data_IF_858535054406
#
_entry.id   IF_858535054406
#
_cell.length_a   1.000
_cell.length_b   1.000
_cell.length_c   1.000
_cell.angle_alpha   90.00
_cell.angle_beta   90.00
_cell.angle_gamma   90.00
#
_symmetry.space_group_name_H-M   'P 1'
#
loop_
_entity.id
_entity.type
_entity.pdbx_description
1 polymer ?
#
# COMPACT_ATOMS: atom_id res chain seq x y z
N UNK A 1 16.63 13.23 24.76
CA UNK A 1 17.88 12.38 24.51
C UNK A 1 18.09 12.55 23.26
N UNK A 2 19.05 13.09 22.54
CA UNK A 2 19.13 12.87 21.38
C UNK A 2 18.45 11.75 20.29
N UNK A 3 17.79 11.80 19.49
CA UNK A 3 16.55 11.07 18.79
C UNK A 3 18.32 10.30 17.95
N UNK A 4 18.45 9.03 18.24
CA UNK A 4 19.50 8.59 17.41
C UNK A 4 19.32 7.92 16.02
N UNK A 5 17.76 8.04 15.33
CA UNK A 5 17.22 7.49 14.57
C UNK A 5 17.43 8.58 13.34
N UNK A 6 17.60 9.90 13.70
CA UNK A 6 17.57 11.17 13.18
C UNK A 6 19.25 11.34 12.56
N UNK A 7 19.62 11.72 11.31
CA UNK A 7 18.92 11.13 9.68
C UNK A 7 18.63 10.86 9.54
N UNK A 8 19.52 9.47 9.82
CA UNK A 8 19.23 7.89 9.00
C UNK A 8 17.95 7.50 8.45
N UNK A 9 16.75 8.01 9.36
CA UNK A 9 15.63 7.08 8.66
C UNK A 9 15.22 8.23 7.63
N UNK A 10 14.85 9.79 7.60
CA UNK A 10 14.61 9.95 6.43
C UNK A 10 15.28 10.19 4.88
N UNK A 11 16.72 9.84 5.31
CA UNK A 11 17.73 9.59 4.20
C UNK A 11 17.30 7.81 3.92
N UNK A 12 17.12 6.55 4.42
CA UNK A 12 16.56 5.70 4.14
C UNK A 12 15.34 5.46 3.24
N UNK A 13 14.45 6.53 4.11
CA UNK A 13 12.96 6.48 3.53
C UNK A 13 12.93 6.97 2.06
N UNK A 14 13.88 8.21 1.89
CA UNK A 14 14.03 8.40 0.29
C UNK A 14 14.75 7.85 -0.98
N UNK A 15 15.53 7.69 0.51
CA UNK A 15 16.57 6.48 -0.60
C UNK A 15 16.13 5.37 -1.47
N UNK A 16 14.71 4.59 -0.38
CA UNK A 16 14.14 3.59 -0.90
C UNK A 16 12.81 4.01 -1.87
N UNK A 17 12.43 5.25 -1.57
CA UNK A 17 11.55 5.50 -2.44
C UNK A 17 12.19 5.41 -3.66
N UNK A 18 13.63 6.13 -4.21
CA UNK A 18 14.25 6.13 -5.04
C UNK A 18 14.19 4.92 -6.18
N UNK A 19 15.01 3.48 -5.21
CA UNK A 19 15.18 2.67 -5.38
C UNK A 19 14.63 1.57 -5.88
N UNK A 20 12.72 1.55 -5.12
CA UNK A 20 12.04 0.49 -5.32
C UNK A 20 11.26 1.27 -7.34
N UNK A 21 11.72 2.23 -7.24
CA UNK A 21 10.76 2.70 -8.60
C UNK A 21 12.01 2.43 -9.87
N UNK A 22 13.25 2.39 -9.23
CA UNK A 22 14.23 1.73 -10.26
C UNK A 22 13.74 0.58 -11.40
N UNK A 23 13.09 -0.24 -10.99
CA UNK A 23 12.44 -1.72 -11.90
C UNK A 23 11.40 -0.97 -12.27
N UNK A 24 10.69 0.00 -11.98
CA UNK A 24 9.01 0.20 -12.50
C UNK A 24 9.08 0.11 -14.16
N UNK A 25 9.76 0.70 -14.43
CA UNK A 25 9.62 0.50 -16.45
C UNK A 25 9.79 -0.73 -17.10
N UNK A 26 10.80 -1.60 -16.77
CA UNK A 26 10.73 -3.19 -17.16
C UNK A 26 9.60 -3.92 -16.11
N UNK A 27 9.00 -3.78 -15.39
CA UNK A 27 8.06 -4.34 -14.90
C UNK A 27 6.41 -3.87 -15.75
N UNK A 28 6.38 -2.83 -16.22
CA UNK A 28 5.35 -2.31 -16.55
C UNK A 28 5.64 -2.60 -18.56
N UNK A 29 6.85 -2.84 -18.88
CA UNK A 29 6.84 -3.18 -20.18
C UNK A 29 6.61 -4.62 -20.34
N UNK A 30 6.73 -5.42 -19.15
CA UNK A 30 6.03 -7.31 -19.25
C UNK A 30 4.74 -7.18 -18.49
N UNK A 31 4.07 -5.82 -18.66
CA UNK A 31 2.52 -5.97 -18.29
C UNK A 31 2.30 -6.52 -17.02
N UNK A 32 3.61 -6.58 -16.05
CA UNK A 32 3.03 -6.92 -14.28
C UNK A 32 2.34 -5.70 -13.46
N UNK A 33 0.85 -5.08 -13.60
CA UNK A 33 -0.11 -4.82 -13.09
C UNK A 33 0.19 -4.90 -11.49
N UNK A 34 0.20 -6.01 -10.98
CA UNK A 34 0.30 -6.27 -9.30
C UNK A 34 1.83 -5.48 -9.28
N UNK A 35 2.80 -5.91 -9.31
CA UNK A 35 4.21 -5.26 -9.20
C UNK A 35 4.48 -4.01 -9.02
N UNK A 36 3.82 -3.52 -10.13
CA UNK A 36 4.24 -2.33 -10.56
C UNK A 36 3.23 -1.43 -9.60
N UNK A 37 2.07 -1.79 -9.51
CA UNK A 37 0.86 -0.98 -8.27
C UNK A 37 1.73 -1.23 -6.59
N UNK A 38 2.87 -2.69 -6.26
CA UNK A 38 3.14 -2.65 -5.50
C UNK A 38 4.33 -1.94 -4.97
N UNK A 39 5.17 -1.47 -6.39
CA UNK A 39 6.13 -0.93 -5.76
C UNK A 39 5.88 0.23 -6.02
N UNK A 40 4.54 1.33 -6.88
CA UNK A 40 4.28 2.63 -6.54
C UNK A 40 3.55 3.20 -5.39
N UNK A 41 2.74 2.14 -4.70
CA UNK A 41 2.40 2.31 -3.29
C UNK A 41 3.30 1.99 -2.13
N UNK A 42 4.71 1.54 -2.42
CA UNK A 42 5.34 1.29 -1.53
C UNK A 42 6.41 2.48 -1.87
N UNK A 43 6.53 3.02 -3.05
CA UNK A 43 7.21 4.59 -2.97
C UNK A 43 7.10 5.60 -2.33
N UNK A 44 5.64 5.45 -2.99
CA UNK A 44 4.51 6.78 -1.90
C UNK A 44 4.53 6.78 -0.50
N UNK A 45 4.43 5.54 0.26
CA UNK A 45 4.67 5.19 1.98
C UNK A 45 6.38 5.63 1.82
N UNK A 46 7.27 5.58 1.44
CA UNK A 46 8.67 5.67 1.46
C UNK A 46 8.57 7.45 1.58
N UNK A 47 7.79 7.81 0.64
CA UNK A 47 7.93 9.63 0.33
C UNK A 47 7.20 10.09 1.71
N UNK A 48 6.02 9.54 2.15
CA UNK A 48 5.15 9.97 3.03
C UNK A 48 5.92 10.52 3.82
N UNK A 49 6.19 9.01 4.88
CA UNK A 49 6.99 8.76 6.12
C UNK A 49 8.69 9.70 5.76
N UNK A 50 8.85 9.92 4.76
CA UNK A 50 10.65 10.56 4.97
C UNK A 50 10.04 12.36 4.90
N UNK A 51 9.19 12.90 4.24
CA UNK A 51 8.75 14.32 4.63
C UNK A 51 7.90 14.20 5.94
N UNK A 52 7.01 13.47 6.34
CA UNK A 52 6.38 13.59 7.98
C UNK A 52 7.79 13.66 8.84
N UNK A 53 8.99 12.68 8.56
CA UNK A 53 9.49 12.61 9.75
C UNK A 53 10.95 13.85 9.90
N UNK A 54 11.24 14.91 8.33
CA UNK A 54 11.44 16.03 8.44
C UNK A 54 11.17 16.88 9.12
N UNK A 55 9.35 17.55 8.39
CA UNK A 55 8.89 18.18 9.02
C UNK A 55 8.48 18.60 10.31
N UNK A 56 8.36 17.38 10.78
CA UNK A 56 8.23 17.27 12.16
C UNK A 56 9.06 16.45 13.54
N UNK A 57 10.19 16.61 12.48
CA UNK A 57 11.23 16.37 13.67
C UNK A 57 11.47 17.68 14.97
N UNK A 58 11.29 17.47 16.07
CA UNK A 58 11.65 18.54 16.87
C UNK A 58 10.16 19.16 17.24
N UNK A 59 8.97 18.65 17.03
CA UNK A 59 7.50 19.24 17.42
C UNK A 59 6.63 18.63 16.58
N UNK A 60 5.14 18.62 17.23
CA UNK A 60 3.89 18.33 16.64
C UNK A 60 3.14 19.50 16.34
N UNK A 61 3.68 20.74 15.57
CA UNK A 61 2.83 21.78 15.12
C UNK A 61 2.12 21.41 14.21
N UNK A 62 0.75 22.20 13.79
CA UNK A 62 0.27 22.00 12.56
C UNK A 62 0.82 23.31 11.48
N UNK A 63 1.97 22.72 10.89
CA UNK A 63 2.17 23.72 9.93
C UNK A 63 2.16 23.64 8.27
N UNK A 64 1.32 22.17 8.36
CA UNK A 64 1.38 21.75 6.62
C UNK A 64 0.10 21.01 6.66
N UNK A 65 -0.75 21.48 6.82
CA UNK A 65 -2.77 20.95 7.15
C UNK A 65 -3.26 20.18 6.30
N UNK A 66 -2.66 20.90 4.66
CA UNK A 66 -2.93 20.26 3.38
C UNK A 66 -2.44 18.61 2.94
N UNK A 67 -1.18 18.99 3.75
CA UNK A 67 0.09 17.93 3.80
C UNK A 67 -1.05 16.37 4.34
N UNK A 68 -1.20 17.18 5.51
CA UNK A 68 -1.45 15.88 6.57
C UNK A 68 -2.66 15.34 6.06
N UNK A 69 -3.87 16.02 5.83
CA UNK A 69 -4.75 15.52 4.60
C UNK A 69 -4.43 14.71 3.87
N UNK A 70 -3.84 14.80 3.14
CA UNK A 70 -2.87 13.66 2.16
C UNK A 70 -2.12 12.47 2.73
N UNK A 71 -1.72 12.86 3.71
CA UNK A 71 -0.58 12.26 4.29
C UNK A 71 -1.13 11.30 4.90
N UNK A 72 -2.30 11.23 5.95
CA UNK A 72 -3.31 10.55 6.70
C UNK A 72 -3.63 9.23 6.07
N UNK A 73 -4.60 10.05 5.32
CA UNK A 73 -5.34 8.98 3.97
C UNK A 73 -3.88 8.14 3.33
N UNK A 74 -2.90 8.87 3.03
CA UNK A 74 -1.75 7.67 2.40
C UNK A 74 -1.77 6.46 3.06
N UNK A 75 -1.56 6.56 4.55
CA UNK A 75 -1.25 5.93 5.61
C UNK A 75 -1.95 4.89 5.55
N UNK A 76 -3.51 5.14 5.42
CA UNK A 76 -4.84 4.21 5.47
C UNK A 76 -4.72 3.53 4.19
N UNK A 77 -4.27 3.95 2.83
CA UNK A 77 -4.74 3.59 1.80
C UNK A 77 -3.24 2.15 1.68
N UNK A 78 -2.13 2.50 1.89
CA UNK A 78 -1.13 1.82 1.82
C UNK A 78 -1.63 0.43 2.80
N UNK A 79 -2.09 0.73 4.06
CA UNK A 79 -2.11 -0.15 4.94
C UNK A 79 -2.84 -1.22 4.23
N UNK A 80 -3.84 -1.55 3.05
CA UNK A 80 -4.73 -2.09 2.35
C UNK A 80 -4.07 -2.42 0.85
N UNK A 81 -3.52 -1.27 -0.05
CA UNK A 81 -2.91 -1.44 -1.18
C UNK A 81 -1.99 -2.01 -1.83
N UNK A 82 -0.79 -2.24 -0.39
CA UNK A 82 0.05 -3.48 -0.57
C UNK A 82 -0.40 -4.88 -0.26
N UNK A 83 -0.87 -5.20 0.51
CA UNK A 83 -1.57 -6.44 0.74
C UNK A 83 -2.24 -7.12 -0.67
N UNK A 84 -2.52 -5.88 -0.97
CA UNK A 84 -3.65 -6.33 -2.33
C UNK A 84 -3.00 -6.50 -3.67
N UNK A 85 -2.39 -5.40 -3.45
CA UNK A 85 -1.00 -5.42 -4.37
C UNK A 85 -0.28 -6.53 -4.39
N UNK A 86 0.52 -7.33 -3.13
CA UNK A 86 1.05 -8.48 -3.33
C UNK A 86 -0.26 -9.79 -3.59
N UNK A 87 -1.52 -9.87 -3.45
CA UNK A 87 -2.45 -10.73 -3.78
C UNK A 87 -2.57 -10.93 -5.79
N UNK A 88 -2.78 -9.32 -6.21
CA UNK A 88 -2.44 -9.53 -7.69
C UNK A 88 -1.05 -10.49 -8.11
N UNK A 89 -0.33 -9.76 -7.26
CA UNK A 89 1.09 -10.99 -7.88
C UNK A 89 1.02 -12.39 -7.51
N UNK A 90 0.40 -12.86 -6.46
CA UNK A 90 0.02 -14.08 -6.10
C UNK A 90 -0.62 -15.01 -7.34
N UNK A 91 -1.94 -14.03 -7.14
CA UNK A 91 -2.89 -14.55 -8.48
C UNK A 91 -1.93 -14.64 -10.18
N UNK A 92 -1.50 -13.82 -10.63
CA UNK A 92 -0.57 -14.11 -11.46
C UNK A 92 0.57 -15.12 -11.44
N UNK A 93 1.26 -15.29 -10.50
CA UNK A 93 1.91 -16.55 -10.41
C UNK A 93 0.80 -17.51 -10.52
N UNK A 94 0.22 -17.58 -9.78
CA UNK A 94 -0.73 -19.00 -9.79
C UNK A 94 -1.32 -19.04 -10.72
N UNK A 95 -1.64 -18.48 -11.90
CA UNK A 95 -2.08 -18.35 -13.31
C UNK A 95 -1.28 -18.91 -14.62
N UNK A 96 0.22 -18.46 -13.79
CA UNK A 96 1.53 -19.29 -14.60
C UNK A 96 1.36 -20.46 -14.26
N UNK A 97 1.78 -20.76 -13.28
CA UNK A 97 1.48 -22.27 -12.75
C UNK A 97 0.88 -23.12 -12.75
N UNK A 98 -0.58 -22.81 -13.39
CA UNK A 98 -1.53 -23.52 -13.96
C UNK A 98 -1.75 -23.68 -15.35
N UNK A 99 -1.61 -22.84 -15.71
CA UNK A 99 -1.50 -23.05 -17.28
C UNK A 99 -0.23 -24.26 -18.16
N UNK A 100 -0.93 -24.79 -18.62
CA UNK A 100 -0.45 -26.53 -19.55
C UNK A 100 -0.12 -26.22 -20.27
N UNK A 101 -1.27 -25.21 -21.11
CA UNK A 101 -0.84 -25.12 -22.75
C UNK A 101 -1.79 -24.53 -23.46
N UNK A 102 -1.59 -22.89 -23.35
CA UNK A 102 -2.71 -21.84 -23.89
C UNK A 102 -1.80 -20.43 -24.88
N UNK A 103 -1.96 -20.54 -25.61
CA UNK A 103 -1.73 -19.12 -25.74
C UNK A 103 -2.32 -17.65 -25.57
N UNK A 104 -1.74 -16.88 -24.16
CA UNK A 104 -2.40 -15.82 -23.78
C UNK A 104 -2.60 -15.02 -24.77
N UNK A 105 -4.05 -14.20 -25.00
CA UNK A 105 -4.04 -13.45 -25.94
C UNK A 105 -3.89 -11.94 -25.37
N UNK A 106 -3.40 -10.96 -26.27
CA UNK A 106 -3.84 -9.29 -25.27
C UNK A 106 -5.10 -9.09 -25.18
N UNK A 107 -6.09 -9.52 -25.11
CA UNK A 107 -7.51 -9.16 -24.45
C UNK A 107 -7.48 -9.89 -23.30
N UNK A 108 -6.72 -11.07 -22.70
CA UNK A 108 -6.79 -12.07 -21.48
C UNK A 108 -5.32 -10.84 -20.59
N UNK A 109 -4.68 -10.40 -20.95
CA UNK A 109 -3.78 -9.34 -20.61
C UNK A 109 -4.35 -8.32 -19.95
N UNK A 110 -4.74 -7.42 -20.87
CA UNK A 110 -6.11 -6.14 -20.51
C UNK A 110 -6.57 -6.55 -19.79
N UNK A 111 -7.50 -7.36 -19.90
CA UNK A 111 -8.85 -8.12 -18.56
C UNK A 111 -8.05 -8.53 -17.05
N UNK A 112 -6.27 -8.97 -17.58
CA UNK A 112 -5.26 -9.78 -16.01
C UNK A 112 -5.61 -8.10 -15.34
N UNK A 113 -5.11 -6.88 -16.02
CA UNK A 113 -4.66 -5.52 -15.68
C UNK A 113 -5.90 -5.15 -15.04
N UNK A 114 -7.21 -4.94 -15.73
CA UNK A 114 -8.08 -4.12 -15.36
C UNK A 114 -8.85 -4.76 -14.04
N UNK A 115 -8.43 -6.34 -13.50
CA UNK A 115 -9.26 -6.80 -12.35
C UNK A 115 -7.97 -6.50 -11.36
N UNK A 116 -6.47 -6.28 -11.66
CA UNK A 116 -5.23 -6.23 -10.73
C UNK A 116 -5.56 -4.80 -10.12
N UNK A 117 -6.11 -3.99 -11.24
CA UNK A 117 -6.46 -2.05 -10.82
C UNK A 117 -7.39 -1.87 -10.04
N UNK A 118 -8.51 -2.94 -10.48
CA UNK A 118 -9.72 -2.60 -9.44
C UNK A 118 -9.79 -3.39 -8.01
N UNK A 119 -8.71 -4.12 -7.70
CA UNK A 119 -8.07 -5.18 -6.75
C UNK A 119 -7.45 -3.60 -5.95
N UNK A 120 -6.39 -3.37 -6.32
CA UNK A 120 -5.10 -3.02 -5.77
C UNK A 120 -5.62 -1.10 -6.14
N UNK A 121 -6.33 -0.51 -6.81
CA UNK A 121 -6.82 0.68 -6.41
C UNK A 121 -8.43 1.06 -6.25
N UNK A 122 -8.90 0.13 -6.16
CA UNK A 122 -9.85 -0.01 -5.64
C UNK A 122 -10.84 -0.42 -4.04
N UNK A 123 -10.21 -1.33 -3.96
CA UNK A 123 -9.97 -1.81 -2.09
C UNK A 123 -9.48 -0.46 -1.63
N UNK A 124 -8.15 0.19 -1.72
CA UNK A 124 -7.62 1.15 -1.13
C UNK A 124 -8.86 2.48 -1.40
N UNK A 125 -9.54 2.91 -2.45
CA UNK A 125 -10.55 3.70 -2.48
C UNK A 125 -11.74 3.31 -0.98
N UNK A 126 -11.68 2.03 -1.44
CA UNK A 126 -13.18 2.06 -0.64
C UNK A 126 -12.87 1.83 1.14
N UNK A 127 -11.50 1.25 1.23
CA UNK A 127 -11.43 1.11 2.53
C UNK A 127 -10.97 2.97 3.51
N UNK A 128 -10.94 3.93 2.14
CA UNK A 128 -10.81 5.46 2.75
C UNK A 128 -12.27 6.00 3.21
N UNK A 129 -13.00 5.39 2.22
CA UNK A 129 -14.29 5.86 2.45
C UNK A 129 -14.84 5.12 3.81
N UNK A 130 -14.57 3.69 4.21
CA UNK A 130 -15.31 3.21 5.28
C UNK A 130 -14.50 3.88 6.47
N UNK A 131 -13.75 4.24 6.39
CA UNK A 131 -12.23 4.80 7.20
C UNK A 131 -13.08 6.42 7.71
N UNK A 132 -13.32 7.09 6.74
CA UNK A 132 -13.96 8.00 6.85
C UNK A 132 -15.23 8.26 8.08
N UNK A 133 -15.83 6.69 7.94
CA UNK A 133 -17.31 6.89 8.85
C UNK A 133 -16.42 6.46 10.21
N UNK A 134 -15.67 6.05 10.81
CA UNK A 134 -15.21 5.94 11.91
C UNK A 134 -14.50 6.80 12.25
N UNK A 135 -13.57 7.38 11.49
CA UNK A 135 -12.30 8.47 11.88
C UNK A 135 -13.06 9.51 12.63
N UNK A 136 -12.45 10.33 13.64
CA UNK A 136 -12.82 10.77 14.82
C UNK A 136 -12.79 12.28 14.70
N UNK A 137 -11.18 12.63 14.15
CA UNK A 137 -10.20 13.70 14.22
C UNK A 137 -10.26 13.32 12.37
N UNK A 138 -8.99 14.86 11.92
CA UNK A 138 -8.80 14.79 10.70
C UNK A 138 -7.72 14.05 10.49
N UNK A 139 -6.71 14.59 11.25
CA UNK A 139 -5.80 13.71 11.63
C UNK A 139 -5.09 14.24 13.04
N UNK A 140 -4.36 13.46 13.54
CA UNK A 140 -2.95 13.62 14.64
C UNK A 140 -2.01 13.89 13.83
N UNK A 141 -1.41 14.62 15.02
CA UNK A 141 0.36 14.83 14.67
C UNK A 141 0.99 14.67 15.67
N UNK A 142 2.25 13.41 15.72
CA UNK A 142 3.08 13.21 16.38
C UNK A 142 4.10 13.57 16.11
N UNK A 143 4.87 14.11 17.32
CA UNK A 143 6.30 14.52 17.40
C UNK A 143 7.85 13.21 16.38
N UNK A 144 8.41 13.48 15.87
CA UNK A 144 9.44 12.81 14.98
C UNK A 144 8.39 11.85 14.32
N UNK A 145 7.23 11.89 14.24
CA UNK A 145 6.39 10.72 13.66
C UNK A 145 5.62 11.79 12.16
N UNK A 146 5.54 12.79 12.65
CA UNK A 146 4.35 13.52 11.39
C UNK A 146 2.64 13.20 11.57
N UNK A 147 2.34 14.00 10.28
CA UNK A 147 0.84 13.25 10.14
C UNK A 147 0.40 12.19 10.18
N UNK A 148 -0.69 11.08 11.21
CA UNK A 148 -1.12 10.13 11.43
C UNK A 148 -3.06 10.19 11.21
N UNK A 149 -3.19 9.24 10.53
CA UNK A 149 -4.60 8.76 10.71
C UNK A 149 -5.58 8.54 12.27
N UNK A 150 -6.57 9.22 13.05
CA UNK A 150 -7.20 9.04 14.22
C UNK A 150 -8.55 8.17 13.53
N UNK A 151 -8.65 7.15 14.20
CA UNK A 151 -9.93 5.86 14.23
C UNK A 151 -10.31 5.94 15.80
N UNK A 152 -11.61 5.86 15.69
CA UNK A 152 -11.77 5.76 16.97
C UNK A 152 -12.22 4.14 17.19
N UNK A 153 -11.68 3.67 18.16
CA UNK A 153 -11.32 2.42 18.94
C UNK A 153 -13.22 2.23 19.07
N UNK A 154 -13.87 1.89 18.42
CA UNK A 154 -15.71 1.28 18.60
C UNK A 154 -15.44 0.28 17.75
N UNK A 155 -16.34 -0.80 18.32
CA UNK A 155 -16.17 -2.03 17.76
C UNK A 155 -16.86 -2.27 16.40
N UNK A 156 -17.60 -0.90 15.95
CA UNK A 156 -17.55 -0.90 14.32
C UNK A 156 -16.44 -0.43 13.46
N UNK A 157 -15.32 -0.19 14.04
CA UNK A 157 -13.78 0.15 13.85
C UNK A 157 -13.39 -1.17 13.16
N UNK A 158 -13.75 -2.09 13.53
CA UNK A 158 -12.70 -3.53 13.54
C UNK A 158 -13.32 -3.93 12.25
N UNK A 159 -14.74 -3.83 12.17
CA UNK A 159 -14.81 -4.71 10.85
C UNK A 159 -14.54 -3.81 9.38
N UNK A 160 -14.96 -2.59 9.25
CA UNK A 160 -14.82 -1.35 8.43
C UNK A 160 -13.38 -1.13 8.36
N UNK A 161 -12.87 -1.15 9.16
CA UNK A 161 -11.24 -1.22 9.26
C UNK A 161 -9.63 -1.32 9.03
N UNK A 162 -10.03 -2.70 10.99
CA UNK A 162 -9.04 -3.27 10.81
C UNK A 162 -8.80 -4.38 10.48
N UNK A 163 -9.69 -5.19 10.08
CA UNK A 163 -9.84 -6.65 9.91
C UNK A 163 -9.32 -6.93 8.22
N UNK A 164 -9.69 -6.02 7.57
CA UNK A 164 -9.02 -6.19 6.02
C UNK A 164 -7.68 -6.53 5.16
N UNK A 165 -7.05 -6.40 5.46
CA UNK A 165 -5.15 -6.76 5.51
C UNK A 165 -4.90 -8.32 5.95
N UNK A 166 -5.88 -8.44 7.12
CA UNK A 166 -5.97 -9.88 7.26
C UNK A 166 -6.81 -10.83 6.65
N UNK A 167 -8.14 -10.30 6.02
CA UNK A 167 -8.44 -11.00 5.10
C UNK A 167 -7.99 -10.95 3.57
N UNK A 168 -7.08 -9.87 3.29
CA UNK A 168 -6.89 -9.42 2.02
C UNK A 168 -5.18 -10.75 1.92
N UNK A 169 -4.52 -10.90 3.16
CA UNK A 169 -3.54 -11.73 3.62
C UNK A 169 -3.80 -13.48 3.59
N UNK A 170 -4.84 -13.92 4.16
CA UNK A 170 -5.25 -14.63 4.17
C UNK A 170 -5.44 -15.58 2.94
N UNK A 171 -6.51 -14.49 1.60
CA UNK A 171 -6.49 -15.01 0.69
C UNK A 171 -5.32 -15.01 -0.53
N UNK A 172 -4.40 -14.31 0.04
CA UNK A 172 -2.88 -14.30 -0.61
C UNK A 172 -2.03 -15.66 -0.21
N UNK A 173 -2.38 -16.07 0.81
CA UNK A 173 -1.86 -17.45 1.41
C UNK A 173 -2.51 -19.11 1.01
N UNK A 174 -3.46 -18.71 0.45
CA UNK A 174 -4.74 -19.46 -0.43
C UNK A 174 -4.06 -19.95 -1.84
N UNK A 175 -3.55 -18.78 -2.21
CA UNK A 175 -3.00 -18.64 -3.46
C UNK A 175 -1.60 -19.14 -3.96
N UNK A 176 -1.33 -19.13 -3.02
CA UNK A 176 0.39 -19.42 -2.58
C UNK A 176 0.47 -20.86 -2.56
N UNK A 177 -0.09 -21.30 -1.92
CA UNK A 177 -0.09 -22.90 -1.46
C UNK A 177 -0.66 -23.20 -3.13
N UNK A 178 -1.71 -22.86 -3.17
CA UNK A 178 -2.19 -23.42 -4.29
C UNK A 178 -1.55 -23.33 -5.50
N UNK A 179 -0.91 -22.12 -5.88
CA UNK A 179 0.48 -22.38 -6.79
C UNK A 179 1.81 -22.92 -6.24
N UNK A 180 2.26 -23.46 -4.93
CA UNK A 180 2.87 -24.58 -4.61
C UNK A 180 2.29 -25.90 -4.77
N UNK A 181 1.34 -26.39 -4.57
CA UNK A 181 1.10 -27.66 -4.93
C UNK A 181 0.66 -27.68 -6.40
N UNK A 182 0.48 -26.86 -7.38
CA UNK A 182 0.59 -27.33 -9.00
C UNK A 182 1.66 -26.91 -9.94
N UNK A 183 3.05 -26.05 -9.42
CA UNK A 183 3.88 -25.71 -9.27
C UNK A 183 4.92 -27.35 -9.92
#
# INVERSE_FOLDING_TARGET
MPNLEYPAYPILALFAFVIVLVPLPWHFQAWNSGTCLFMMWTALSCLNLGVNSIVWRNDAIDRAPVWCDISSRIIVAVGVAIPCSSLCINRRLYKIASVKTVTISRSDKRRAVAVDLAIALGVPILQLVMEYIVSGHRYDIFEEIGCYPFIYNTPVAYPLSVVWPVVIGLISAVYCVLTLARS
#
